data_IF_351063338925
#
_entry.id   IF_351063338925
#
_cell.length_a   1.000
_cell.length_b   1.000
_cell.length_c   1.000
_cell.angle_alpha   90.00
_cell.angle_beta   90.00
_cell.angle_gamma   90.00
#
_symmetry.space_group_name_H-M   'P 1'
#
loop_
_entity.id
_entity.type
_entity.pdbx_description
1 polymer ?
#
# COMPACT_ATOMS: atom_id res chain seq x y z
N UNK A 1 -1.87 -5.30 16.70
CA UNK A 1 -2.69 -6.48 15.68
C UNK A 1 -4.26 -6.53 16.15
N UNK A 2 -4.98 -6.61 15.71
CA UNK A 2 -6.68 -6.70 16.54
C UNK A 2 -7.32 -8.16 16.88
N UNK A 3 -6.69 -9.04 16.35
CA UNK A 3 -6.89 -10.83 16.42
C UNK A 3 -5.92 -10.75 18.31
N UNK A 4 -4.56 -10.71 17.63
CA UNK A 4 -3.72 -11.53 18.24
C UNK A 4 -3.32 -9.70 19.91
N UNK A 5 -3.85 -9.09 19.91
CA UNK A 5 -3.50 -7.74 20.73
C UNK A 5 -1.95 -7.37 20.87
N UNK A 6 -1.01 -8.24 20.23
CA UNK A 6 0.12 -7.80 19.80
C UNK A 6 0.69 -6.36 19.43
N UNK A 7 1.23 -5.95 19.62
CA UNK A 7 1.77 -4.53 19.17
C UNK A 7 2.55 -4.89 17.95
N UNK A 8 2.35 -3.97 17.18
CA UNK A 8 3.29 -4.55 15.96
C UNK A 8 4.25 -3.12 15.02
N UNK A 9 4.10 -2.44 15.87
CA UNK A 9 5.02 -1.20 15.64
C UNK A 9 4.82 0.05 17.02
N UNK A 10 5.53 0.77 16.75
CA UNK A 10 5.13 2.12 17.78
C UNK A 10 5.29 2.91 16.67
N UNK A 11 4.87 4.21 16.91
CA UNK A 11 4.81 5.50 16.11
C UNK A 11 4.47 6.43 17.12
N UNK A 12 4.57 8.16 16.35
CA UNK A 12 4.17 9.17 17.22
C UNK A 12 3.07 9.98 16.48
N UNK A 13 1.95 10.49 17.07
CA UNK A 13 1.01 11.24 16.18
C UNK A 13 1.68 13.02 16.11
N UNK A 14 1.13 13.82 15.19
CA UNK A 14 1.60 14.64 15.03
C UNK A 14 0.69 15.11 14.05
N UNK A 15 0.19 16.26 14.45
CA UNK A 15 -0.77 17.41 13.67
C UNK A 15 -2.30 16.22 13.02
N UNK A 16 -2.30 15.68 13.95
CA UNK A 16 -3.63 14.72 13.79
C UNK A 16 -2.98 13.75 12.81
N UNK A 17 -1.56 13.13 12.54
CA UNK A 17 -1.33 12.19 11.54
C UNK A 17 -0.91 11.48 12.34
N UNK A 18 -0.69 10.24 11.78
CA UNK A 18 0.09 8.91 12.60
C UNK A 18 1.66 8.93 12.04
N UNK A 19 2.05 8.91 12.53
CA UNK A 19 3.54 8.69 11.87
C UNK A 19 3.82 7.20 12.21
N UNK A 20 4.78 6.07 11.98
CA UNK A 20 5.39 4.66 12.20
C UNK A 20 6.64 4.91 12.17
N UNK A 21 7.63 4.95 13.37
CA UNK A 21 8.74 5.32 13.78
C UNK A 21 9.70 3.89 13.96
N UNK A 22 8.81 3.17 14.36
CA UNK A 22 9.08 1.61 14.31
C UNK A 22 8.08 0.48 14.05
N UNK A 23 8.11 -0.53 13.25
CA UNK A 23 7.58 -1.66 13.23
C UNK A 23 8.01 -3.09 12.94
N UNK A 24 7.54 -3.94 13.61
CA UNK A 24 7.91 -5.49 13.89
C UNK A 24 7.66 -5.82 12.84
N UNK A 25 8.76 -5.68 11.62
CA UNK A 25 8.29 -6.91 10.32
C UNK A 25 8.88 -8.20 10.77
N UNK A 26 8.93 -8.49 11.90
CA UNK A 26 9.00 -10.18 12.44
C UNK A 26 8.30 -11.08 12.00
N UNK A 27 6.53 -10.11 12.07
CA UNK A 27 5.53 -10.56 12.42
C UNK A 27 4.50 -11.03 11.17
N UNK A 28 4.50 -12.30 10.80
CA UNK A 28 3.91 -12.64 9.67
C UNK A 28 3.16 -12.45 8.97
N UNK A 29 2.36 -10.99 9.57
CA UNK A 29 0.64 -10.66 9.29
C UNK A 29 1.16 -9.58 8.66
N UNK A 30 2.77 -8.95 8.68
CA UNK A 30 3.01 -7.85 8.01
C UNK A 30 3.41 -8.11 6.33
N UNK A 31 2.77 -8.15 5.51
CA UNK A 31 3.16 -8.74 3.92
C UNK A 31 3.50 -7.29 3.29
N UNK A 32 5.29 -7.84 3.34
CA UNK A 32 6.02 -6.54 2.73
C UNK A 32 6.07 -7.12 1.24
N UNK A 33 5.52 -6.26 0.30
CA UNK A 33 5.20 -6.45 -0.97
C UNK A 33 6.18 -6.23 -1.83
N UNK A 34 7.50 -7.36 -1.51
CA UNK A 34 8.67 -6.98 -2.25
C UNK A 34 8.39 -6.93 -3.57
N UNK A 35 7.15 -7.72 -4.60
CA UNK A 35 7.28 -7.21 -6.23
C UNK A 35 6.03 -6.46 -5.87
N UNK A 36 6.44 -4.91 -6.34
CA UNK A 36 5.18 -4.11 -5.90
C UNK A 36 4.51 -4.20 -7.80
N UNK A 37 3.68 -4.77 -7.67
CA UNK A 37 2.43 -5.26 -9.00
C UNK A 37 1.98 -4.16 -8.76
N UNK A 38 1.81 -3.36 -10.18
CA UNK A 38 0.85 -1.85 -10.04
C UNK A 38 -0.87 -2.40 -9.99
N UNK A 39 -0.92 -4.07 -10.29
CA UNK A 39 -1.91 -3.93 -10.36
C UNK A 39 -3.22 -4.05 -9.05
N UNK A 40 -1.93 -4.93 -7.81
CA UNK A 40 -2.17 -4.64 -6.39
C UNK A 40 -2.55 -3.14 -6.27
N UNK A 41 -1.62 -2.19 -6.30
CA UNK A 41 -1.91 -0.75 -5.96
C UNK A 41 -2.99 0.08 -6.58
N UNK A 42 -3.77 -0.31 -7.99
CA UNK A 42 -4.73 0.13 -8.59
C UNK A 42 -5.73 -0.73 -7.52
N UNK A 43 -5.82 -1.96 -7.32
CA UNK A 43 -6.67 -2.68 -6.77
C UNK A 43 -7.31 -1.72 -4.63
N UNK A 44 -5.77 -1.26 -4.47
CA UNK A 44 -5.78 -0.81 -3.11
C UNK A 44 -6.04 0.46 -2.86
N UNK A 45 -6.09 1.22 -3.96
CA UNK A 45 -5.96 2.44 -3.99
C UNK A 45 -8.10 3.10 -4.61
N UNK A 46 -8.64 1.62 -4.41
CA UNK A 46 -9.58 2.12 -5.40
C UNK A 46 -10.20 1.96 -6.79
N UNK A 47 -9.28 1.49 -7.24
CA UNK A 47 -9.35 1.56 -8.88
C UNK A 47 -9.17 2.78 -9.26
N UNK A 48 -8.11 2.90 -8.97
CA UNK A 48 -7.26 4.80 -9.32
C UNK A 48 -6.96 4.25 -10.95
N UNK A 49 -7.25 5.11 -11.51
CA UNK A 49 -6.44 5.16 -12.90
C UNK A 49 -4.61 5.21 -13.33
N UNK A 50 -4.03 4.89 -14.39
CA UNK A 50 -3.08 5.07 -14.09
C UNK A 50 -2.82 6.34 -14.16
N UNK A 51 -2.89 7.65 -14.89
CA UNK A 51 -2.77 8.93 -14.67
C UNK A 51 -2.45 9.58 -13.40
N UNK A 52 -3.92 8.93 -12.56
CA UNK A 52 -3.55 9.26 -11.45
C UNK A 52 -2.05 8.80 -10.26
N UNK A 53 -2.28 7.80 -10.48
CA UNK A 53 -1.71 6.52 -9.90
C UNK A 53 0.30 7.19 -10.03
N UNK A 54 0.90 7.12 -11.53
CA UNK A 54 1.69 8.12 -11.93
C UNK A 54 1.98 9.35 -10.93
N UNK A 55 1.10 9.56 -10.75
CA UNK A 55 1.50 10.93 -9.80
C UNK A 55 2.18 10.76 -8.32
N UNK A 56 2.47 9.18 -8.04
CA UNK A 56 2.44 9.01 -6.66
C UNK A 56 4.16 8.30 -6.83
N UNK A 57 5.16 9.18 -6.62
CA UNK A 57 6.28 8.92 -6.60
C UNK A 57 7.46 7.77 -6.53
N UNK A 58 6.76 7.00 -5.74
CA UNK A 58 7.17 5.47 -5.99
C UNK A 58 6.23 4.44 -6.95
N UNK A 59 5.13 4.90 -7.10
CA UNK A 59 4.59 4.21 -8.60
C UNK A 59 4.84 4.14 -9.50
N UNK A 60 5.17 5.76 -9.91
CA UNK A 60 5.55 6.22 -10.89
C UNK A 60 6.24 5.38 -12.43
N UNK A 61 7.53 4.46 -11.75
CA UNK A 61 8.03 3.83 -12.99
C UNK A 61 7.15 2.45 -13.57
N UNK A 62 5.90 2.22 -12.37
CA UNK A 62 6.06 0.99 -12.54
C UNK A 62 4.15 0.89 -12.87
N UNK A 63 3.86 2.25 -13.21
CA UNK A 63 2.68 2.54 -13.98
C UNK A 63 3.17 2.91 -15.81
N UNK A 64 4.12 2.01 -16.30
CA UNK A 64 4.51 1.84 -17.60
C UNK A 64 3.91 0.52 -17.63
N UNK A 65 3.43 -0.31 -16.43
CA UNK A 65 2.60 -2.03 -16.95
C UNK A 65 0.98 -1.75 -17.32
N UNK A 66 0.70 -2.08 -18.09
CA UNK A 66 -0.88 -2.36 -18.74
C UNK A 66 -1.40 -3.12 -17.12
N UNK A 67 -2.87 -2.34 -16.72
CA UNK A 67 -3.76 -3.07 -15.80
C UNK A 67 -4.96 -3.04 -16.22
N UNK A 68 -4.99 -4.51 -16.17
CA UNK A 68 -5.99 -5.45 -16.48
C UNK A 68 -7.03 -5.28 -15.56
N UNK A 69 -8.15 -4.89 -15.55
CA UNK A 69 -8.72 -5.10 -13.94
C UNK A 69 -10.51 -5.15 -14.31
N UNK A 70 -11.21 -6.39 -13.94
CA UNK A 70 -11.89 -7.12 -14.30
C UNK A 70 -13.49 -6.07 -14.02
N UNK A 71 -13.29 -5.56 -12.70
CA UNK A 71 -14.17 -4.39 -12.06
C UNK A 71 -14.27 -2.99 -12.78
N UNK A 72 -12.98 -2.83 -13.84
CA UNK A 72 -12.86 -1.34 -14.38
C UNK A 72 -13.35 -1.67 -15.78
N UNK A 73 -13.71 -2.87 -16.55
CA UNK A 73 -13.98 -3.16 -17.72
C UNK A 73 -15.47 -2.99 -17.75
N UNK A 74 -16.13 -2.92 -16.73
CA UNK A 74 -17.88 -2.77 -16.96
C UNK A 74 -18.55 -1.96 -16.99
#
# INVERSE_FOLDING_TARGET
DHLSKKTIGEGSRKNDLYYVDYLDLSNPTCNIVKKSDIQVWHQRLGHSSLGKMSCIPFLEEKCKEMISCDDCIK
#
